data_IF_973945999241
#
_entry.id   IF_973945999241
#
_cell.length_a   1.000
_cell.length_b   1.000
_cell.length_c   1.000
_cell.angle_alpha   90.00
_cell.angle_beta   90.00
_cell.angle_gamma   90.00
#
_symmetry.space_group_name_H-M   'P 1'
#
loop_
_entity.id
_entity.type
_entity.pdbx_description
1 polymer ?
#
# COMPACT_ATOMS: atom_id res chain seq x y z
N UNK A 1 30.05 -21.72 -15.34
CA UNK A 1 29.77 -21.60 -16.58
C UNK A 1 31.48 -20.65 -16.43
N UNK A 2 32.36 -20.79 -17.81
CA UNK A 2 33.98 -20.69 -17.76
C UNK A 2 34.21 -19.17 -17.71
N UNK A 3 34.74 -18.72 -16.87
CA UNK A 3 34.95 -16.92 -16.93
C UNK A 3 35.85 -16.80 -17.99
N UNK A 4 36.70 -17.34 -19.28
CA UNK A 4 37.55 -17.12 -19.77
C UNK A 4 37.53 -17.79 -21.36
N UNK A 5 36.02 -17.58 -21.65
CA UNK A 5 35.44 -17.23 -23.02
C UNK A 5 36.16 -16.48 -23.59
N UNK A 6 36.99 -16.41 -25.14
CA UNK A 6 37.77 -15.14 -25.34
C UNK A 6 37.00 -14.11 -26.05
N UNK A 7 35.33 -14.26 -26.48
CA UNK A 7 34.79 -13.18 -27.03
C UNK A 7 34.53 -11.92 -26.28
N UNK A 8 34.55 -11.46 -24.78
CA UNK A 8 34.22 -10.67 -24.32
C UNK A 8 34.99 -9.13 -24.30
N UNK A 9 34.58 -8.09 -24.38
CA UNK A 9 35.82 -6.72 -24.34
C UNK A 9 36.35 -7.07 -22.88
N UNK A 10 37.96 -6.55 -22.93
CA UNK A 10 38.52 -6.67 -21.22
C UNK A 10 37.68 -5.98 -20.51
N UNK A 11 37.45 -6.92 -19.36
CA UNK A 11 36.47 -5.75 -18.18
C UNK A 11 37.06 -4.76 -17.29
N UNK A 12 36.67 -3.18 -17.34
CA UNK A 12 37.08 -2.43 -17.39
C UNK A 12 37.26 -2.36 -15.33
N UNK A 13 36.43 -2.91 -14.84
CA UNK A 13 36.57 -3.13 -13.24
C UNK A 13 37.35 -4.86 -12.96
N UNK A 14 37.66 -4.62 -11.98
CA UNK A 14 38.43 -5.98 -11.22
C UNK A 14 37.15 -6.78 -10.82
N UNK A 15 36.98 -8.53 -10.75
CA UNK A 15 35.98 -8.81 -10.63
C UNK A 15 35.55 -8.47 -9.21
N UNK A 16 36.44 -8.79 -7.98
CA UNK A 16 35.96 -8.03 -6.77
C UNK A 16 35.04 -6.50 -6.89
N UNK A 17 35.77 -5.54 -7.66
CA UNK A 17 34.68 -4.44 -7.49
C UNK A 17 33.68 -4.50 -8.34
N UNK A 18 33.29 -5.06 -9.31
CA UNK A 18 32.35 -5.26 -10.07
C UNK A 18 30.90 -6.31 -9.32
N UNK A 19 31.62 -7.66 -8.82
CA UNK A 19 30.87 -7.94 -7.17
C UNK A 19 30.52 -7.09 -6.36
N UNK A 20 31.01 -6.02 -5.98
CA UNK A 20 30.68 -5.31 -5.00
C UNK A 20 29.43 -4.06 -5.45
N UNK A 21 29.99 -3.81 -6.37
CA UNK A 21 28.65 -2.91 -7.55
C UNK A 21 27.67 -3.80 -7.74
N UNK A 22 27.28 -5.29 -8.02
CA UNK A 22 25.93 -5.75 -7.68
C UNK A 22 25.79 -6.16 -6.43
N UNK A 23 26.64 -6.30 -5.27
CA UNK A 23 25.70 -6.40 -4.17
C UNK A 23 25.25 -5.00 -3.58
N UNK A 24 26.02 -3.89 -4.07
CA UNK A 24 25.41 -2.70 -3.73
C UNK A 24 23.85 -2.41 -4.29
N UNK A 25 24.02 -2.90 -5.72
CA UNK A 25 22.82 -2.64 -6.59
C UNK A 25 21.73 -3.39 -5.88
N UNK A 26 21.59 -4.56 -5.24
CA UNK A 26 20.75 -5.60 -5.10
C UNK A 26 20.09 -4.98 -3.54
N UNK A 27 21.53 -4.59 -2.26
CA UNK A 27 20.98 -4.07 -1.09
C UNK A 27 20.29 -2.59 -1.11
N UNK A 28 20.14 -1.70 -2.68
CA UNK A 28 19.75 -1.07 -2.70
C UNK A 28 18.35 -1.01 -3.07
N UNK A 29 17.91 -2.17 -3.90
CA UNK A 29 16.41 -2.59 -4.14
C UNK A 29 15.88 -3.07 -3.32
N UNK A 30 15.82 -4.44 -2.70
CA UNK A 30 16.14 -4.84 -1.16
C UNK A 30 15.09 -3.79 -0.66
N UNK A 31 15.78 -2.28 -0.61
CA UNK A 31 15.35 -1.20 0.64
C UNK A 31 14.44 0.06 -0.08
N UNK A 32 13.96 -0.75 -1.19
CA UNK A 32 12.95 0.08 -2.33
C UNK A 32 13.74 1.39 -3.00
N UNK A 33 14.93 1.30 -2.74
CA UNK A 33 15.97 2.81 -3.41
C UNK A 33 16.89 2.01 -4.65
N UNK A 34 15.85 1.47 -5.45
CA UNK A 34 16.68 0.99 -6.95
C UNK A 34 17.44 1.36 -7.48
N UNK A 35 18.45 1.19 -8.46
CA UNK A 35 19.23 2.30 -9.09
C UNK A 35 19.08 2.19 -10.70
N UNK A 36 18.80 3.58 -10.92
CA UNK A 36 18.39 3.05 -12.56
C UNK A 36 20.17 2.60 -13.31
N UNK A 37 19.98 2.40 -14.59
CA UNK A 37 20.90 2.71 -15.53
C UNK A 37 22.25 3.63 -15.98
N UNK A 38 21.49 4.66 -15.24
CA UNK A 38 22.62 5.83 -15.11
C UNK A 38 23.41 6.16 -13.73
N UNK A 39 22.30 5.08 -12.74
CA UNK A 39 23.10 5.49 -11.48
C UNK A 39 24.54 4.60 -11.49
N UNK A 40 24.28 3.57 -12.23
CA UNK A 40 25.16 2.22 -11.98
C UNK A 40 26.41 2.32 -12.92
N UNK A 41 25.96 3.43 -13.68
CA UNK A 41 26.99 3.82 -15.07
C UNK A 41 28.05 4.90 -14.72
N UNK A 42 27.29 5.64 -13.61
CA UNK A 42 28.46 6.49 -13.02
C UNK A 42 28.70 5.78 -11.55
N UNK A 43 28.37 5.25 -10.96
CA UNK A 43 29.32 4.27 -10.35
C UNK A 43 30.21 3.69 -10.46
N UNK A 44 30.17 2.81 -11.47
CA UNK A 44 31.44 2.04 -12.64
C UNK A 44 31.95 3.26 -13.13
N UNK A 45 31.99 4.36 -13.00
CA UNK A 45 32.94 5.13 -13.33
C UNK A 45 33.80 5.84 -12.06
N UNK A 46 33.02 6.08 -11.09
CA UNK A 46 33.71 6.84 -9.88
C UNK A 46 34.41 5.81 -8.99
N UNK A 47 33.83 4.65 -9.53
CA UNK A 47 34.85 3.13 -8.77
C UNK A 47 36.33 2.99 -9.93
N UNK A 48 36.00 2.92 -10.92
CA UNK A 48 37.11 3.14 -11.77
C UNK A 48 38.46 4.35 -11.43
N UNK A 49 37.95 5.26 -11.23
CA UNK A 49 38.77 6.49 -11.58
C UNK A 49 39.13 6.28 -9.89
N UNK A 50 38.68 6.03 -8.72
CA UNK A 50 39.38 5.85 -7.49
C UNK A 50 40.10 4.65 -7.43
N UNK A 51 40.45 2.89 -7.85
CA UNK A 51 40.93 2.14 -8.17
C UNK A 51 41.84 3.04 -8.84
N UNK A 52 42.17 3.96 -9.92
CA UNK A 52 43.39 4.44 -10.38
C UNK A 52 43.47 3.38 -11.78
N UNK A 53 42.38 2.76 -12.66
CA UNK A 53 42.70 2.17 -13.25
C UNK A 53 42.92 2.85 -14.92
N UNK A 54 43.42 2.79 -15.73
CA UNK A 54 42.91 3.08 -17.13
C UNK A 54 41.83 2.73 -17.57
N UNK A 55 40.76 3.49 -17.86
CA UNK A 55 39.49 2.99 -18.10
C UNK A 55 39.25 4.37 -19.16
N UNK A 56 38.49 3.77 -20.36
CA UNK A 56 37.69 4.06 -21.71
C UNK A 56 36.29 5.06 -21.38
N UNK A 57 35.95 5.15 -20.30
CA UNK A 57 34.74 5.96 -19.57
C UNK A 57 34.45 7.16 -20.11
N UNK A 58 33.66 7.72 -20.17
CA UNK A 58 34.03 9.24 -20.48
C UNK A 58 33.79 10.18 -19.55
N UNK A 59 34.99 10.85 -20.10
CA UNK A 59 35.16 11.53 -18.43
C UNK A 59 34.51 12.82 -18.47
N UNK A 60 34.02 13.59 -19.33
CA UNK A 60 32.88 14.70 -19.83
C UNK A 60 31.79 14.70 -18.96
N UNK A 61 30.95 13.50 -18.88
CA UNK A 61 29.94 12.84 -18.32
C UNK A 61 30.01 12.02 -17.19
N UNK A 62 31.35 11.75 -16.72
CA UNK A 62 31.31 11.10 -15.35
C UNK A 62 30.70 9.48 -15.67
N UNK A 63 30.70 9.34 -16.53
CA UNK A 63 29.61 7.32 -16.86
C UNK A 63 30.38 6.89 -17.86
N UNK A 64 30.07 5.55 -17.86
CA UNK A 64 30.61 4.39 -18.02
C UNK A 64 29.57 4.36 -19.46
N UNK A 65 30.14 3.55 -20.43
CA UNK A 65 29.27 3.62 -21.86
C UNK A 65 27.71 2.50 -21.71
N UNK A 66 27.16 2.90 -22.59
CA UNK A 66 26.05 2.04 -22.79
C UNK A 66 26.49 0.63 -23.10
N UNK A 67 27.47 0.27 -24.12
CA UNK A 67 27.66 -1.06 -23.89
C UNK A 67 28.97 -1.81 -23.11
N UNK A 68 29.37 -0.48 -22.10
CA UNK A 68 29.58 -1.96 -20.60
C UNK A 68 28.76 -2.03 -20.26
N UNK A 69 27.76 -0.81 -20.01
CA UNK A 69 26.17 -1.45 -18.88
C UNK A 69 25.86 -2.95 -19.35
N UNK A 70 25.29 -3.18 -20.70
CA UNK A 70 24.94 -4.08 -21.58
C UNK A 70 26.03 -5.36 -21.03
N UNK A 71 27.39 -5.55 -21.09
CA UNK A 71 28.24 -6.14 -21.12
C UNK A 71 28.31 -6.85 -19.29
N UNK A 72 28.34 -5.86 -18.69
CA UNK A 72 27.89 -6.13 -17.09
C UNK A 72 26.99 -6.69 -17.00
N UNK A 73 25.96 -6.37 -17.77
CA UNK A 73 24.36 -6.86 -16.86
C UNK A 73 24.49 -8.46 -17.58
N UNK A 74 24.87 -8.83 -18.70
CA UNK A 74 25.17 -9.78 -19.54
C UNK A 74 26.30 -11.22 -18.95
N UNK A 75 27.13 -10.54 -18.23
CA UNK A 75 28.02 -11.28 -16.65
C UNK A 75 27.14 -11.85 -15.69
N UNK A 76 26.13 -10.48 -15.52
CA UNK A 76 25.46 -10.87 -13.95
C UNK A 76 23.91 -11.08 -14.11
N UNK A 77 23.73 -12.30 -14.44
CA UNK A 77 22.30 -12.30 -15.23
C UNK A 77 21.16 -12.36 -13.76
N UNK A 78 21.63 -12.65 -12.35
CA UNK A 78 20.73 -12.13 -11.44
C UNK A 78 20.09 -10.87 -11.34
N UNK A 79 20.87 -9.55 -12.12
CA UNK A 79 19.83 -8.77 -12.60
C UNK A 79 19.28 -8.43 -13.23
N UNK A 80 18.28 -8.12 -13.46
CA UNK A 80 16.89 -7.52 -14.78
C UNK A 80 16.56 -6.33 -14.48
N UNK A 81 16.39 -5.59 -15.38
CA UNK A 81 15.70 -4.01 -15.50
C UNK A 81 13.95 -4.09 -15.31
N UNK A 82 13.90 -3.73 -13.98
CA UNK A 82 12.66 -3.63 -13.99
C UNK A 82 11.72 -1.91 -13.26
N UNK A 83 10.36 -2.66 -13.64
CA UNK A 83 9.78 -1.44 -13.34
C UNK A 83 9.11 -1.38 -12.22
N UNK A 84 10.00 -0.45 -10.73
CA UNK A 84 9.48 -0.97 -9.39
C UNK A 84 7.63 -0.42 -9.21
N UNK A 85 7.07 -0.99 -8.28
CA UNK A 85 5.59 -0.43 -8.04
C UNK A 85 5.84 0.22 -7.02
N UNK A 86 5.43 1.62 -6.84
CA UNK A 86 5.24 2.80 -6.33
C UNK A 86 4.44 2.22 -4.99
N UNK A 87 5.32 2.00 -3.95
CA UNK A 87 5.27 1.76 -2.71
C UNK A 87 5.17 2.96 -1.70
N UNK A 88 3.76 3.57 -1.43
CA UNK A 88 3.81 4.81 -0.36
C UNK A 88 4.86 4.47 1.11
N UNK A 89 5.20 5.73 1.60
CA UNK A 89 5.98 5.97 2.51
C UNK A 89 5.25 4.93 3.67
N UNK A 90 3.89 5.39 3.85
CA UNK A 90 2.88 4.75 4.90
C UNK A 90 2.91 3.24 4.85
N UNK A 91 3.03 2.94 3.60
CA UNK A 91 2.54 1.24 3.52
C UNK A 91 4.21 0.85 3.56
N UNK A 92 5.36 1.31 3.31
CA UNK A 92 6.27 1.03 3.68
C UNK A 92 6.85 0.92 5.09
N UNK A 93 6.34 1.87 6.01
CA UNK A 93 6.28 1.77 7.41
C UNK A 93 5.62 1.13 8.63
N UNK A 94 4.17 0.36 7.63
CA UNK A 94 3.73 -0.35 8.42
C UNK A 94 4.14 -1.88 7.83
N UNK A 95 4.86 -2.03 7.10
CA UNK A 95 5.71 -3.44 6.73
C UNK A 95 6.30 -3.53 7.76
N UNK A 96 6.14 -3.56 8.73
CA UNK A 96 7.29 -4.11 10.37
C UNK A 96 6.75 -5.15 10.71
N UNK A 97 7.48 -6.19 11.38
CA UNK A 97 6.70 -8.05 11.78
C UNK A 97 6.11 -7.41 12.94
N UNK A 98 6.80 -5.62 13.62
CA UNK A 98 5.77 -6.16 15.18
C UNK A 98 4.14 -4.96 14.70
N UNK A 99 4.27 -4.63 14.25
CA UNK A 99 2.65 -3.55 13.49
C UNK A 99 2.03 -4.75 12.79
N UNK A 100 2.95 -5.58 11.78
CA UNK A 100 1.79 -7.03 10.51
C UNK A 100 1.44 -7.90 11.88
N UNK A 101 2.45 -8.32 13.17
CA UNK A 101 1.83 -9.30 14.59
C UNK A 101 0.48 -8.56 14.95
N UNK A 102 0.58 -7.68 15.47
CA UNK A 102 0.24 -6.77 16.50
C UNK A 102 -1.49 -6.60 15.62
N UNK A 103 -1.32 -6.49 14.19
CA UNK A 103 -2.75 -6.09 13.61
C UNK A 103 -3.27 -7.22 13.73
N UNK A 104 -2.65 -9.22 13.33
CA UNK A 104 -3.15 -10.38 13.02
C UNK A 104 -3.88 -10.66 14.76
N UNK A 105 -2.74 -10.46 15.15
CA UNK A 105 -3.83 -10.91 16.57
C UNK A 105 -5.38 -10.53 17.02
N UNK A 106 -4.84 -8.80 16.56
CA UNK A 106 -6.29 -7.72 16.82
C UNK A 106 -7.72 -8.59 15.85
N UNK A 107 -7.02 -8.76 14.67
CA UNK A 107 -8.03 -9.61 13.85
C UNK A 107 -8.42 -10.79 14.16
N UNK A 108 -7.38 -11.62 14.77
CA UNK A 108 -7.41 -12.89 15.17
C UNK A 108 -8.63 -12.75 16.56
N UNK A 109 -8.57 -12.17 17.35
CA UNK A 109 -9.00 -11.87 18.68
C UNK A 109 -10.91 -11.60 18.32
N UNK A 110 -10.46 -10.53 17.33
CA UNK A 110 -12.16 -9.95 16.88
C UNK A 110 -12.83 -11.11 16.28
N UNK A 111 -12.18 -11.43 15.31
CA UNK A 111 -12.86 -13.22 14.50
C UNK A 111 -13.27 -14.36 15.46
N UNK A 112 -12.70 -14.51 16.27
CA UNK A 112 -12.90 -15.65 17.91
C UNK A 112 -14.24 -14.53 18.48
N UNK A 113 -14.07 -13.71 18.86
CA UNK A 113 -15.21 -12.50 19.37
C UNK A 113 -16.57 -13.34 18.59
N UNK A 114 -16.39 -12.94 17.84
CA UNK A 114 -17.57 -12.82 16.63
C UNK A 114 -18.11 -14.39 16.30
N UNK A 115 -17.12 -15.41 16.36
CA UNK A 115 -17.58 -16.92 15.95
C UNK A 115 -17.96 -16.71 14.59
N UNK A 116 -16.67 -16.39 13.76
CA UNK A 116 -16.75 -16.18 11.89
C UNK A 116 -15.36 -16.78 11.73
N UNK A 117 -14.58 -17.20 12.28
CA UNK A 117 -13.47 -17.92 11.31
C UNK A 117 -14.06 -19.12 10.79
N UNK A 118 -14.67 -19.68 10.81
CA UNK A 118 -15.21 -21.10 10.14
C UNK A 118 -16.23 -20.92 9.27
N UNK A 119 -16.53 -19.33 9.25
CA UNK A 119 -17.29 -19.24 8.26
C UNK A 119 -17.45 -18.04 7.21
N UNK A 120 -16.63 -18.34 6.37
CA UNK A 120 -16.19 -17.73 4.65
C UNK A 120 -17.39 -17.17 4.45
N UNK A 121 -18.78 -17.51 4.27
CA UNK A 121 -19.79 -16.71 3.94
C UNK A 121 -20.12 -15.58 5.11
N UNK A 122 -19.65 -15.01 5.44
CA UNK A 122 -19.95 -14.10 6.77
C UNK A 122 -18.98 -13.28 6.43
N UNK A 123 -17.27 -13.49 6.01
CA UNK A 123 -16.44 -12.43 5.64
C UNK A 123 -16.28 -11.98 4.69
N UNK A 124 -16.26 -10.57 4.41
CA UNK A 124 -16.81 -9.85 2.99
C UNK A 124 -15.57 -8.95 3.09
N UNK A 125 -14.90 -9.03 1.80
CA UNK A 125 -14.03 -7.63 1.31
C UNK A 125 -14.74 -6.85 0.50
N UNK A 126 -14.43 -5.19 0.44
CA UNK A 126 -15.03 -4.96 -0.39
C UNK A 126 -13.63 -3.26 -0.31
N UNK A 127 -13.99 -3.23 -1.88
CA UNK A 127 -12.88 -2.22 -2.31
C UNK A 127 -13.71 -1.74 -3.66
N UNK A 128 -13.30 0.00 -3.64
CA UNK A 128 -13.04 0.61 -4.71
C UNK A 128 -12.68 0.26 -5.56
N UNK A 129 -12.91 0.71 -6.82
CA UNK A 129 -12.26 0.79 -8.31
C UNK A 129 -12.80 1.91 -9.01
N UNK A 130 -11.89 2.64 -9.83
CA UNK A 130 -12.11 3.51 -10.52
C UNK A 130 -12.41 2.71 -12.24
N UNK A 131 -13.14 2.75 -12.77
CA UNK A 131 -13.48 2.17 -13.82
C UNK A 131 -13.80 3.93 -14.85
N UNK A 132 -12.38 3.53 -16.07
CA UNK A 132 -12.42 5.04 -17.04
C UNK A 132 -13.12 4.80 -17.72
N UNK A 133 -13.95 6.00 -18.47
CA UNK A 133 -14.35 5.99 -19.82
C UNK A 133 -13.90 5.75 -20.93
N UNK A 134 -12.81 5.71 -20.98
CA UNK A 134 -11.63 6.33 -22.22
C UNK A 134 -11.33 4.98 -22.31
N UNK A 135 -11.12 4.19 -23.09
CA UNK A 135 -10.62 3.08 -23.47
C UNK A 135 -9.28 3.50 -23.80
N UNK A 136 -8.04 2.21 -23.07
CA UNK A 136 -6.38 2.28 -23.90
C UNK A 136 -6.44 2.10 -24.96
N UNK A 137 -5.92 2.45 -26.04
CA UNK A 137 -5.72 1.79 -27.38
C UNK A 137 -5.00 0.73 -27.20
N UNK A 138 -5.03 -0.48 -27.66
CA UNK A 138 -4.74 -1.42 -28.08
C UNK A 138 -3.18 -1.12 -28.85
N UNK A 139 -2.10 -2.36 -28.77
CA UNK A 139 -0.50 -2.39 -29.41
C UNK A 139 -1.60 -2.56 -31.18
N UNK A 140 -1.07 -1.46 -31.84
CA UNK A 140 -1.30 -1.58 -33.19
C UNK A 140 0.07 -1.92 -33.85
N UNK A 141 0.11 -2.85 -35.19
CA UNK A 141 0.84 -3.18 -36.44
C UNK A 141 1.19 -1.67 -36.90
N UNK A 142 2.25 -0.53 -36.97
CA UNK A 142 2.64 0.35 -37.66
C UNK A 142 3.77 0.71 -38.51
N UNK A 143 3.45 1.18 -39.44
CA UNK A 143 4.47 1.88 -40.14
C UNK A 143 6.03 1.83 -39.90
N UNK A 144 7.21 1.21 -40.05
CA UNK A 144 8.72 0.78 -39.39
C UNK A 144 9.08 2.11 -39.67
N UNK A 145 9.38 2.84 -38.94
CA UNK A 145 10.47 3.88 -38.58
C UNK A 145 9.38 5.26 -38.42
N UNK A 146 8.17 5.01 -38.07
CA UNK A 146 7.26 6.04 -38.27
C UNK A 146 7.40 6.44 -36.33
N UNK A 147 7.95 7.91 -35.54
CA UNK A 147 7.61 7.81 -34.88
C UNK A 147 6.93 7.99 -33.79
N UNK A 148 5.51 8.44 -34.12
CA UNK A 148 4.56 8.49 -33.82
C UNK A 148 3.12 7.49 -34.30
N UNK A 149 2.35 6.67 -33.99
CA UNK A 149 1.32 6.14 -34.08
C UNK A 149 0.35 6.35 -33.20
N UNK A 150 -0.81 6.77 -33.87
CA UNK A 150 -2.02 7.69 -33.24
C UNK A 150 -3.57 6.77 -33.14
N UNK A 151 -4.13 6.35 -32.50
CA UNK A 151 -5.52 5.77 -31.95
C UNK A 151 -6.35 6.75 -31.49
N UNK A 152 -7.42 6.55 -32.18
CA UNK A 152 -8.49 7.42 -32.28
C UNK A 152 -8.93 6.74 -30.74
N UNK A 153 -9.45 7.49 -29.28
CA UNK A 153 -9.67 7.56 -28.18
C UNK A 153 -10.82 8.24 -28.22
N UNK A 154 -12.33 8.18 -27.49
CA UNK A 154 -13.13 8.51 -27.33
C UNK A 154 -13.39 9.92 -26.73
N UNK A 155 -12.01 10.14 -25.70
CA UNK A 155 -11.65 12.09 -25.58
C UNK A 155 -10.40 11.71 -24.94
N UNK A 156 -9.63 12.72 -24.83
CA UNK A 156 -8.54 13.25 -24.02
C UNK A 156 -8.46 12.89 -22.67
N UNK A 157 -9.14 13.34 -21.89
CA UNK A 157 -9.59 12.25 -20.36
C UNK A 157 -11.05 11.97 -20.04
N UNK A 158 -11.22 10.83 -19.53
CA UNK A 158 -12.59 10.44 -19.30
C UNK A 158 -12.76 10.75 -18.15
N UNK A 159 -14.09 10.42 -18.03
CA UNK A 159 -14.85 10.77 -16.56
C UNK A 159 -14.34 9.26 -16.08
N UNK A 160 -13.77 9.15 -14.68
CA UNK A 160 -14.21 7.74 -13.91
C UNK A 160 -15.36 7.77 -13.09
N UNK A 161 -15.58 6.19 -13.15
CA UNK A 161 -17.04 6.31 -12.59
C UNK A 161 -16.81 5.19 -11.31
N UNK A 162 -16.92 5.40 -10.06
CA UNK A 162 -16.18 4.23 -9.27
C UNK A 162 -17.66 3.14 -9.11
N UNK A 163 -16.32 2.23 -8.94
CA UNK A 163 -17.25 0.49 -8.75
C UNK A 163 -17.33 -0.07 -7.85
N UNK A 164 -18.24 0.27 -7.03
CA UNK A 164 -17.48 -0.55 -5.52
C UNK A 164 -18.21 -2.00 -5.79
N UNK A 165 -17.09 -2.97 -5.26
CA UNK A 165 -17.61 -4.53 -5.67
C UNK A 165 -17.13 -5.12 -3.81
N UNK A 166 -17.55 -6.03 -3.48
CA UNK A 166 -17.95 -7.09 -2.95
C UNK A 166 -17.77 -8.20 -2.92
N UNK A 167 -17.30 -9.01 -2.15
CA UNK A 167 -16.71 -10.31 -2.64
C UNK A 167 -16.56 -11.13 -0.86
N UNK A 168 -17.20 -12.39 -0.67
CA UNK A 168 -17.22 -13.14 0.10
C UNK A 168 -16.07 -14.14 0.69
N UNK A 169 -15.84 -14.58 1.35
CA UNK A 169 -14.49 -15.56 1.52
C UNK A 169 -15.02 -17.08 0.68
N UNK A 170 -15.92 -16.99 0.25
CA UNK A 170 -16.28 -18.00 -0.57
C UNK A 170 -16.20 -17.81 -1.56
N UNK A 171 -15.73 -16.32 -2.27
CA UNK A 171 -15.75 -16.33 -3.97
C UNK A 171 -17.20 -16.02 -4.21
N UNK A 172 -18.37 -15.37 -3.69
CA UNK A 172 -19.49 -15.09 -3.81
C UNK A 172 -19.33 -13.96 -3.72
N UNK A 173 -20.12 -12.73 -5.48
CA UNK A 173 -19.58 -12.01 -5.42
C UNK A 173 -21.03 -11.05 -5.03
N UNK A 174 -20.98 -10.18 -4.82
CA UNK A 174 -22.20 -9.16 -4.54
C UNK A 174 -22.60 -8.18 -5.16
N UNK A 175 -23.59 -7.69 -5.94
CA UNK A 175 -23.98 -6.98 -7.47
C UNK A 175 -22.98 -5.75 -6.90
N UNK A 176 -22.45 -5.17 -8.15
CA UNK A 176 -21.10 -3.92 -7.93
C UNK A 176 -22.07 -2.82 -7.64
N UNK A 177 -21.57 -1.98 -7.33
CA UNK A 177 -22.43 -0.69 -6.92
C UNK A 177 -21.68 0.23 -7.50
N UNK A 178 -22.47 1.08 -8.34
CA UNK A 178 -21.81 2.12 -9.64
C UNK A 178 -21.94 3.12 -9.32
N UNK A 179 -20.69 4.05 -8.71
CA UNK A 179 -21.03 5.91 -8.52
C UNK A 179 -21.07 6.33 -9.10
N UNK A 180 -21.35 7.44 -9.93
CA UNK A 180 -21.37 8.44 -10.75
C UNK A 180 -20.90 9.62 -10.26
N UNK A 181 -20.34 10.64 -10.69
CA UNK A 181 -19.97 11.70 -10.38
C UNK A 181 -21.56 12.51 -10.94
N UNK A 182 -22.08 13.80 -9.77
CA UNK A 182 -22.90 14.54 -9.79
C UNK A 182 -23.71 13.81 -8.66
N UNK A 183 -25.08 15.13 -8.56
CA UNK A 183 -25.93 15.09 -7.54
C UNK A 183 -26.91 13.81 -8.10
N UNK A 184 -27.83 13.30 -9.20
CA UNK A 184 -28.82 12.31 -9.53
C UNK A 184 -28.25 11.66 -10.48
N UNK A 185 -28.53 9.96 -10.51
CA UNK A 185 -28.24 9.17 -11.17
C UNK A 185 -29.60 9.21 -12.85
N UNK A 186 -28.49 9.45 -13.94
CA UNK A 186 -29.02 9.58 -14.78
C UNK A 186 -29.57 7.90 -14.76
N UNK A 187 -31.12 7.97 -15.98
CA UNK A 187 -31.19 6.51 -16.63
C UNK A 187 -30.22 6.14 -17.77
N UNK A 188 -29.84 6.95 -18.55
CA UNK A 188 -29.20 7.00 -19.41
C UNK A 188 -27.70 6.48 -19.31
N UNK A 189 -27.34 6.43 -17.75
CA UNK A 189 -26.18 5.74 -17.52
C UNK A 189 -26.49 4.26 -16.70
N UNK A 190 -27.76 3.92 -16.62
CA UNK A 190 -28.32 2.17 -16.03
C UNK A 190 -28.18 1.58 -17.35
N UNK A 191 -28.06 1.56 -18.63
CA UNK A 191 -28.18 0.77 -19.64
C UNK A 191 -27.29 -0.36 -19.67
N UNK A 192 -27.74 -1.35 -20.25
CA UNK A 192 -27.14 -3.27 -20.16
C UNK A 192 -25.97 -3.05 -18.75
N UNK A 193 -26.24 -2.75 -17.62
CA UNK A 193 -25.55 -2.96 -16.69
C UNK A 193 -25.56 -4.26 -16.11
N UNK A 194 -25.07 -5.18 -15.63
CA UNK A 194 -25.15 -6.88 -14.90
C UNK A 194 -26.11 -6.12 -13.83
N UNK A 195 -26.75 -7.37 -13.94
CA UNK A 195 -27.97 -7.49 -13.19
C UNK A 195 -27.90 -7.41 -11.56
N UNK A 196 -28.73 -6.35 -10.74
CA UNK A 196 -28.73 -5.94 -9.80
C UNK A 196 -27.67 -5.14 -9.39
N UNK A 197 -27.21 -4.57 -9.59
CA UNK A 197 -26.27 -3.59 -10.51
C UNK A 197 -26.91 -2.07 -9.43
N UNK A 198 -26.27 -1.57 -8.49
CA UNK A 198 -26.70 -0.44 -7.38
C UNK A 198 -26.10 0.46 -7.96
N UNK A 199 -26.85 1.80 -7.91
CA UNK A 199 -26.32 3.22 -8.96
C UNK A 199 -26.48 4.27 -7.72
N UNK A 200 -25.45 4.80 -7.70
CA UNK A 200 -25.78 5.96 -6.62
C UNK A 200 -24.43 7.28 -7.06
N UNK A 201 -24.91 8.27 -6.83
CA UNK A 201 -23.62 9.07 -6.98
C UNK A 201 -23.30 9.99 -5.82
N UNK A 202 -21.87 10.71 -5.70
CA UNK A 202 -21.12 11.22 -5.16
C UNK A 202 -21.83 11.85 -3.80
N UNK A 203 -22.71 12.68 -4.55
CA UNK A 203 -23.20 13.26 -3.34
C UNK A 203 -24.60 12.93 -2.19
N UNK A 204 -25.21 11.66 -2.91
CA UNK A 204 -26.21 11.04 -1.71
C UNK A 204 -24.57 10.40 -0.76
N UNK A 205 -23.38 10.03 -1.39
CA UNK A 205 -22.54 9.66 -0.05
C UNK A 205 -21.82 10.01 0.64
N UNK A 206 -21.91 11.55 0.12
CA UNK A 206 -21.72 12.32 1.40
C UNK A 206 -22.48 12.72 2.01
N UNK A 207 -23.74 12.81 1.83
CA UNK A 207 -24.89 12.65 2.37
C UNK A 207 -24.77 11.58 3.93
N UNK A 208 -24.73 9.97 3.57
CA UNK A 208 -24.68 9.40 4.10
C UNK A 208 -23.49 9.40 4.98
N UNK A 209 -22.13 9.83 4.56
CA UNK A 209 -21.14 10.16 5.83
C UNK A 209 -21.02 10.97 6.56
N UNK A 210 -21.63 12.02 6.29
CA UNK A 210 -22.80 13.33 7.60
C UNK A 210 -23.43 12.51 8.19
N UNK A 211 -24.56 11.59 8.04
CA UNK A 211 -25.14 10.61 8.79
C UNK A 211 -24.46 9.94 9.68
N UNK A 212 -23.87 9.59 9.09
CA UNK A 212 -23.14 8.58 10.07
C UNK A 212 -21.95 9.12 10.72
N UNK A 213 -21.52 10.35 11.10
CA UNK A 213 -20.46 10.91 11.79
C UNK A 213 -21.22 11.38 12.71
N UNK A 214 -22.51 12.04 12.57
CA UNK A 214 -23.39 12.12 13.38
C UNK A 214 -24.17 11.22 14.43
N UNK A 215 -24.02 10.04 13.85
CA UNK A 215 -24.23 8.78 14.75
C UNK A 215 -23.01 9.01 15.51
N UNK A 216 -21.64 8.70 15.03
CA UNK A 216 -20.58 8.37 15.72
C UNK A 216 -20.40 9.17 16.47
N UNK A 217 -20.69 10.50 16.72
CA UNK A 217 -20.70 11.51 17.65
C UNK A 217 -21.68 11.06 18.84
N UNK A 218 -23.07 11.01 18.36
CA UNK A 218 -23.93 10.45 19.01
C UNK A 218 -24.00 9.31 19.81
N UNK A 219 -22.71 7.96 19.31
CA UNK A 219 -22.70 6.90 19.94
C UNK A 219 -21.16 7.33 20.86
N UNK A 220 -20.40 7.61 20.35
CA UNK A 220 -18.85 8.11 21.46
C UNK A 220 -19.75 9.11 22.55
N UNK A 221 -20.49 10.01 22.45
CA UNK A 221 -20.78 10.90 23.59
C UNK A 221 -21.91 9.66 24.79
N UNK A 222 -22.39 9.02 24.28
CA UNK A 222 -22.99 7.90 24.94
C UNK A 222 -21.86 6.95 25.78
N UNK A 223 -20.91 6.28 24.96
CA UNK A 223 -20.17 5.35 25.50
C UNK A 223 -18.97 6.32 26.49
N UNK A 224 -18.77 7.16 26.33
CA UNK A 224 -17.94 8.70 27.42
C UNK A 224 -18.83 8.86 28.51
N UNK A 225 -20.36 8.96 28.16
CA UNK A 225 -21.32 9.22 29.75
C UNK A 225 -21.43 7.68 30.54
N UNK A 226 -21.49 7.19 30.31
CA UNK A 226 -21.23 5.57 30.59
C UNK A 226 -20.19 5.16 31.14
N UNK A 227 -18.97 5.68 31.05
CA UNK A 227 -17.63 5.56 31.76
C UNK A 227 -17.58 6.06 32.37
N UNK A 228 -18.03 7.33 32.42
CA UNK A 228 -18.09 8.23 33.55
C UNK A 228 -18.92 8.32 34.50
N UNK A 229 -20.10 7.63 34.20
CA UNK A 229 -21.04 6.85 35.13
C UNK A 229 -20.72 6.13 35.74
N UNK A 230 -20.09 4.73 35.80
CA UNK A 230 -19.19 3.78 36.53
C UNK A 230 -18.46 4.48 37.39
N UNK A 231 -17.14 5.04 36.97
CA UNK A 231 -16.25 6.03 37.54
C UNK A 231 -17.18 6.49 38.67
N UNK A 232 -18.35 7.58 38.77
CA UNK A 232 -18.86 8.00 39.96
C UNK A 232 -20.00 6.92 40.33
N UNK A 233 -20.10 6.01 39.77
CA UNK A 233 -20.29 4.93 41.73
C UNK A 233 -19.08 4.22 42.00
N UNK A 234 -18.23 3.74 41.49
CA UNK A 234 -17.01 3.62 42.27
C UNK A 234 -15.99 4.61 43.33
N UNK A 235 -16.57 5.79 42.81
CA UNK A 235 -15.87 6.96 43.79
C UNK A 235 -16.68 6.67 44.92
N UNK A 236 -18.07 6.67 44.56
CA UNK A 236 -19.39 6.94 45.95
C UNK A 236 -19.11 5.13 46.83
N UNK A 237 -18.98 4.05 46.12
CA UNK A 237 -18.72 3.01 46.67
C UNK A 237 -17.45 3.42 47.33
N UNK A 238 -16.25 3.40 47.04
CA UNK A 238 -15.07 3.48 47.69
C UNK A 238 -15.16 4.30 48.73
N UNK A 239 -15.57 5.74 48.52
CA UNK A 239 -15.82 6.79 50.11
C UNK A 239 -17.28 6.41 51.02
N UNK A 240 -18.16 5.42 50.70
CA UNK A 240 -18.90 4.47 50.96
C UNK A 240 -17.91 4.01 52.33
N UNK A 241 -16.92 2.92 51.97
CA UNK A 241 -15.94 2.38 52.53
C UNK A 241 -15.25 2.75 53.36
N UNK A 242 -14.67 3.49 52.83
CA UNK A 242 -13.28 4.62 54.03
C UNK A 242 -14.32 4.80 54.96
N UNK A 243 -15.71 5.56 54.78
CA UNK A 243 -16.31 6.02 55.82
C UNK A 243 -16.89 4.88 57.17
N UNK A 244 -17.18 4.00 56.06
CA UNK A 244 -17.52 2.61 57.55
C UNK A 244 -15.97 2.30 58.20
N UNK A 245 -15.27 1.98 57.44
CA UNK A 245 -14.06 1.67 58.00
C UNK A 245 -13.09 2.79 59.12
N UNK A 246 -13.79 4.05 59.13
CA UNK A 246 -13.31 4.95 60.20
C UNK A 246 -14.30 5.04 61.05
N UNK A 247 -15.19 4.48 60.99
CA UNK A 247 -16.58 4.52 61.85
C UNK A 247 -16.21 3.10 63.06
N UNK A 248 -15.49 2.43 62.15
CA UNK A 248 -15.58 1.19 63.18
C UNK A 248 -13.76 1.49 63.66
N UNK A 249 -13.05 1.98 63.35
CA UNK A 249 -11.84 2.19 63.89
C UNK A 249 -12.29 3.59 65.23
N UNK A 250 -13.05 4.33 65.02
CA UNK A 250 -13.59 5.29 66.35
C UNK A 250 -14.46 4.02 67.03
N UNK A 251 -14.91 3.09 67.09
CA UNK A 251 -15.64 2.25 68.19
C UNK A 251 -14.64 1.48 68.69
N UNK A 252 -13.42 1.27 68.09
CA UNK A 252 -12.25 0.27 68.72
C UNK A 252 -11.56 1.21 69.32
N UNK A 253 -10.90 2.65 68.81
CA UNK A 253 -10.47 2.95 70.07
C UNK A 253 -11.01 3.92 71.29
N UNK A 254 -12.44 4.02 71.24
CA UNK A 254 -13.34 4.49 72.21
C UNK A 254 -13.45 2.77 73.14
N UNK A 255 -13.53 1.86 72.85
CA UNK A 255 -13.37 0.64 73.46
C UNK A 255 -11.89 0.14 74.36
N UNK A 256 -11.25 0.87 73.80
CA UNK A 256 -9.78 0.98 75.09
C UNK A 256 -9.29 2.05 76.03
N UNK A 257 -10.39 2.59 75.78
CA UNK A 257 -10.61 4.18 77.42
C UNK A 257 -11.04 3.91 78.44
#
# INVERSE_FOLDING_TARGET
MDLDSPATKPTVLAIKDEEALVGHILRMEERGFGLTITDVRKLAYEIAVRSGRKHCFNNDKKSAGYDWWQGFRDRHPCLSVRIPEGLSAARSSMLNPNVISAYFQKLGSFMDKLNIKDKPQQIFNADETGVSTVHDPSKVVGKRGKKSVHSKTSGERGENVTALCCVNAEARVLPPMLIFKGQRVSQALMGNAPANTLFACKEFLNELKAKEEEEKQRSGGKDQKKSEREERKDRKNLSQTLQKSSKAKKNTEEAFT
#
